data_IF_905429450491
#
_entry.id   IF_905429450491
#
_cell.length_a   1.000
_cell.length_b   1.000
_cell.length_c   1.000
_cell.angle_alpha   90.00
_cell.angle_beta   90.00
_cell.angle_gamma   90.00
#
_symmetry.space_group_name_H-M   'P 1'
#
loop_
_entity.id
_entity.type
_entity.pdbx_description
1 polymer ?
#
# COMPACT_ATOMS: atom_id res chain seq x y z
N UNK A 1 45.52 83.09 19.48
CA UNK A 1 43.51 83.02 19.12
C UNK A 1 42.64 82.08 19.97
N UNK A 2 42.22 82.62 20.92
CA UNK A 2 40.27 83.09 20.73
C UNK A 2 39.90 82.15 21.06
N UNK A 3 39.31 81.48 22.43
CA UNK A 3 38.74 82.09 23.50
C UNK A 3 37.39 83.21 22.70
N UNK A 4 36.44 82.60 21.85
CA UNK A 4 35.20 83.58 21.65
C UNK A 4 34.44 81.79 21.03
N UNK A 5 33.25 81.17 21.05
CA UNK A 5 32.67 80.66 20.24
C UNK A 5 32.71 79.26 20.77
N UNK A 6 32.04 78.58 21.72
CA UNK A 6 30.26 78.23 21.89
C UNK A 6 29.77 78.39 23.22
N UNK A 7 29.35 79.51 23.56
CA UNK A 7 28.21 79.33 24.14
C UNK A 7 26.70 79.65 23.36
N UNK A 8 26.03 78.61 22.96
CA UNK A 8 24.88 79.05 22.00
C UNK A 8 24.00 77.64 23.10
N UNK A 9 23.22 78.35 23.39
CA UNK A 9 21.29 78.23 23.79
C UNK A 9 21.08 76.55 23.99
N UNK A 10 20.92 75.94 24.82
CA UNK A 10 19.47 75.88 25.50
C UNK A 10 19.55 76.24 27.09
N UNK A 11 19.11 76.65 27.29
CA UNK A 11 18.52 77.63 28.79
C UNK A 11 16.69 76.62 29.39
N UNK A 12 17.74 74.62 29.27
CA UNK A 12 16.66 74.10 29.58
C UNK A 12 16.26 74.21 30.94
N UNK A 13 15.17 75.11 31.48
CA UNK A 13 14.56 75.42 32.81
C UNK A 13 14.69 74.31 33.32
N UNK A 14 14.71 74.58 34.72
CA UNK A 14 14.54 73.36 35.87
C UNK A 14 13.51 72.44 35.64
N UNK A 15 12.88 73.06 35.31
CA UNK A 15 11.20 72.72 35.10
C UNK A 15 11.12 71.41 34.01
N UNK A 16 11.78 71.89 32.59
CA UNK A 16 12.21 71.14 31.27
C UNK A 16 12.46 69.58 31.50
N UNK A 17 13.87 70.30 32.32
CA UNK A 17 14.64 68.93 32.75
C UNK A 17 13.80 67.67 33.86
N UNK A 18 12.88 68.38 34.57
CA UNK A 18 11.85 67.71 35.19
C UNK A 18 10.92 66.69 34.40
N UNK A 19 10.22 67.84 33.21
CA UNK A 19 9.21 67.30 32.75
C UNK A 19 9.84 65.85 31.68
N UNK A 20 10.72 65.97 31.16
CA UNK A 20 12.04 65.63 30.51
C UNK A 20 11.85 64.17 31.06
N UNK A 21 12.39 64.44 32.51
CA UNK A 21 12.73 63.09 33.10
C UNK A 21 11.19 62.29 33.63
N UNK A 22 10.40 62.67 33.91
CA UNK A 22 8.76 62.52 34.46
C UNK A 22 8.43 61.75 32.61
N UNK A 23 8.89 62.09 31.49
CA UNK A 23 8.22 61.39 30.27
C UNK A 23 9.41 60.26 30.03
N UNK A 24 10.15 60.32 30.40
CA UNK A 24 11.15 59.26 30.12
C UNK A 24 10.94 58.02 31.06
N UNK A 25 10.72 58.56 32.56
CA UNK A 25 9.92 57.29 33.71
C UNK A 25 8.67 56.56 32.99
N UNK A 26 7.64 57.70 31.99
CA UNK A 26 6.69 56.88 31.71
C UNK A 26 6.21 56.34 30.48
N UNK A 27 7.66 56.68 29.49
CA UNK A 27 7.93 55.72 28.77
C UNK A 27 8.74 54.51 29.14
N UNK A 28 9.31 54.52 30.13
CA UNK A 28 10.25 53.61 30.24
C UNK A 28 9.20 52.34 31.34
N UNK A 29 8.14 52.83 31.91
CA UNK A 29 7.30 52.08 32.49
C UNK A 29 6.54 51.62 31.41
N UNK A 30 5.74 52.02 30.59
CA UNK A 30 5.13 52.13 29.42
C UNK A 30 5.86 50.97 28.45
N UNK A 31 6.88 50.98 28.09
CA UNK A 31 8.05 50.10 27.57
C UNK A 31 7.63 48.68 28.31
N UNK A 32 8.32 48.95 30.05
CA UNK A 32 8.06 47.49 30.76
C UNK A 32 6.55 47.11 30.80
N UNK A 33 5.64 47.85 31.09
CA UNK A 33 4.36 47.08 30.74
C UNK A 33 4.15 46.63 29.84
N UNK A 34 4.55 46.87 28.52
CA UNK A 34 4.37 46.34 27.39
C UNK A 34 4.90 44.64 27.09
N UNK A 35 6.52 44.84 27.63
CA UNK A 35 7.36 44.13 27.26
C UNK A 35 6.63 42.82 27.97
N UNK A 36 5.98 43.09 29.52
CA UNK A 36 5.80 41.94 30.33
C UNK A 36 3.91 41.56 29.74
N UNK A 37 3.19 42.35 29.23
CA UNK A 37 2.56 41.87 28.19
C UNK A 37 2.64 41.35 26.99
N UNK A 38 3.61 40.89 26.76
CA UNK A 38 4.01 40.78 25.29
C UNK A 38 4.59 38.93 25.53
N UNK A 39 5.31 38.80 26.64
CA UNK A 39 5.66 37.99 27.60
C UNK A 39 5.13 36.85 28.14
N UNK A 40 3.41 37.55 28.27
CA UNK A 40 2.21 37.01 29.01
C UNK A 40 1.59 36.14 27.61
N UNK A 41 1.72 37.18 26.76
CA UNK A 41 1.21 36.37 25.08
C UNK A 41 2.44 35.54 24.81
N UNK A 42 3.24 35.49 24.32
CA UNK A 42 3.61 34.86 24.79
C UNK A 42 4.08 33.03 25.23
N UNK A 43 3.74 33.09 26.52
CA UNK A 43 3.83 32.13 27.64
C UNK A 43 2.59 31.34 26.96
N UNK A 44 1.23 32.16 26.99
CA UNK A 44 0.05 31.50 26.51
C UNK A 44 0.18 30.75 25.14
N UNK A 45 0.92 31.23 24.62
CA UNK A 45 0.61 30.86 22.83
C UNK A 45 1.85 29.79 22.63
N UNK A 46 3.15 29.64 23.73
CA UNK A 46 3.83 28.39 23.99
C UNK A 46 3.35 26.96 24.87
N UNK A 47 2.54 27.25 25.45
CA UNK A 47 1.41 26.53 26.55
C UNK A 47 0.55 26.02 25.01
N UNK A 48 -0.20 26.55 24.65
CA UNK A 48 -1.07 26.00 23.31
C UNK A 48 -0.56 25.59 22.68
N UNK A 49 0.98 25.74 22.19
CA UNK A 49 1.59 24.84 20.98
C UNK A 49 2.32 23.76 22.32
N UNK A 50 2.58 23.59 23.23
CA UNK A 50 3.11 22.75 23.98
C UNK A 50 1.51 21.52 24.13
N UNK A 51 0.52 22.06 24.10
CA UNK A 51 -0.74 21.66 24.37
C UNK A 51 -1.40 20.73 23.16
N UNK A 52 -1.15 21.24 22.40
CA UNK A 52 -1.48 20.12 21.13
C UNK A 52 -0.16 19.79 20.70
N UNK A 53 1.11 19.57 20.56
CA UNK A 53 1.63 18.87 20.32
C UNK A 53 1.39 17.57 21.14
N UNK A 54 1.18 17.56 22.49
CA UNK A 54 0.56 16.55 23.10
C UNK A 54 0.10 15.51 22.65
N UNK A 55 -1.33 16.76 22.69
CA UNK A 55 -2.63 16.12 21.90
C UNK A 55 -2.57 15.41 20.59
N UNK A 56 -1.58 16.02 19.37
CA UNK A 56 -1.17 15.29 18.51
C UNK A 56 -0.67 14.05 18.34
N UNK A 57 0.49 14.02 19.93
CA UNK A 57 1.41 12.59 20.42
C UNK A 57 0.15 11.56 20.59
N UNK A 58 -1.01 12.22 21.50
CA UNK A 58 -1.69 11.17 22.25
C UNK A 58 -2.46 10.49 21.19
N UNK A 59 -2.96 11.27 20.17
CA UNK A 59 -3.88 11.15 18.59
C UNK A 59 -3.05 9.76 18.06
N UNK A 60 -1.76 10.27 17.62
CA UNK A 60 -1.10 8.85 16.98
C UNK A 60 -0.87 7.94 17.91
N UNK A 61 -0.56 7.90 19.00
CA UNK A 61 -0.39 6.84 19.82
C UNK A 61 -1.93 5.91 19.67
N UNK A 62 -2.84 6.59 19.54
CA UNK A 62 -4.26 6.22 19.27
C UNK A 62 -4.41 5.20 18.37
N UNK A 63 -4.28 6.12 17.33
CA UNK A 63 -3.92 5.43 15.76
C UNK A 63 -3.15 3.84 15.55
N UNK A 64 -1.74 4.34 16.44
CA UNK A 64 -1.46 3.37 15.94
C UNK A 64 -1.64 2.01 16.71
N UNK A 65 -2.03 2.14 18.21
CA UNK A 65 -2.72 1.23 18.96
C UNK A 65 -4.44 0.46 18.53
N UNK A 66 -5.13 1.34 17.47
CA UNK A 66 -6.09 0.74 16.77
C UNK A 66 -5.60 0.09 15.43
N UNK A 67 -4.84 0.42 14.99
CA UNK A 67 -4.15 0.00 13.50
C UNK A 67 -3.69 -1.30 14.04
N UNK A 68 -2.63 -1.39 15.03
CA UNK A 68 -2.42 -2.65 15.45
C UNK A 68 -3.41 -3.49 16.05
N UNK A 69 -4.72 -3.33 16.68
CA UNK A 69 -5.80 -3.89 16.83
C UNK A 69 -6.43 -4.62 15.63
N UNK A 70 -6.60 -4.22 14.67
CA UNK A 70 -6.88 -4.25 13.04
C UNK A 70 -6.28 -5.05 12.81
N UNK A 71 -4.81 -5.35 13.25
CA UNK A 71 -3.83 -6.14 11.80
C UNK A 71 -3.92 -7.75 12.89
N UNK A 72 -3.95 -7.46 14.34
CA UNK A 72 -4.19 -8.35 15.06
C UNK A 72 -5.30 -9.56 15.28
N UNK A 73 -6.40 -8.48 15.24
CA UNK A 73 -8.12 -8.87 14.30
C UNK A 73 -8.13 -10.26 13.26
N UNK A 74 -7.51 -9.18 12.41
CA UNK A 74 -7.26 -9.95 10.84
C UNK A 74 -5.98 -11.00 10.98
N UNK A 75 -4.94 -11.30 12.33
CA UNK A 75 -4.50 -12.11 11.50
C UNK A 75 -5.18 -13.18 12.67
N UNK A 76 -5.87 -12.82 13.42
CA UNK A 76 -7.06 -14.09 14.53
C UNK A 76 -8.04 -14.54 13.48
N UNK A 77 -8.42 -13.67 12.77
CA UNK A 77 -9.78 -14.19 12.02
C UNK A 77 -8.89 -15.56 10.66
N UNK A 78 -7.90 -15.23 10.37
CA UNK A 78 -7.27 -15.47 9.66
C UNK A 78 -6.91 -16.62 9.95
N UNK A 79 -6.32 -16.97 10.83
CA UNK A 79 -5.43 -18.24 11.83
C UNK A 79 -6.78 -18.93 12.20
N UNK A 80 -7.79 -18.54 12.78
CA UNK A 80 -9.42 -19.18 12.56
C UNK A 80 -9.87 -19.44 11.86
N UNK A 81 -9.80 -19.00 10.29
CA UNK A 81 -10.32 -19.18 9.25
C UNK A 81 -9.28 -20.77 8.65
N UNK A 82 -8.04 -20.27 9.02
CA UNK A 82 -7.34 -21.60 8.66
C UNK A 82 -6.91 -23.01 9.59
N UNK A 83 -7.29 -22.52 10.46
CA UNK A 83 -7.64 -23.88 11.42
C UNK A 83 -9.04 -24.46 11.76
N UNK A 84 -9.86 -23.59 11.02
CA UNK A 84 -11.22 -24.40 11.00
C UNK A 84 -11.18 -25.04 9.63
N UNK A 85 -10.45 -24.30 8.32
CA UNK A 85 -10.38 -25.01 7.25
C UNK A 85 -9.41 -26.63 7.50
N UNK A 86 -8.42 -26.60 8.01
CA UNK A 86 -8.18 -28.02 8.72
C UNK A 86 -8.79 -28.75 9.60
N UNK A 87 -9.59 -28.41 10.22
CA UNK A 87 -10.39 -29.57 11.30
C UNK A 87 -11.19 -30.24 9.64
N UNK A 88 -11.95 -29.28 9.05
CA UNK A 88 -13.09 -29.74 7.57
C UNK A 88 -12.28 -30.66 6.77
N UNK A 89 -10.96 -30.67 6.86
CA UNK A 89 -10.24 -31.12 5.73
C UNK A 89 -10.02 -32.51 6.71
N UNK A 90 -9.36 -32.74 7.81
CA UNK A 90 -9.50 -34.12 8.79
C UNK A 90 -10.62 -34.92 8.77
N UNK A 91 -11.91 -34.03 8.82
CA UNK A 91 -13.26 -34.66 9.02
C UNK A 91 -13.63 -35.26 7.57
N UNK A 92 -13.15 -34.77 6.62
CA UNK A 92 -13.31 -35.00 5.42
C UNK A 92 -12.54 -36.02 4.96
N UNK A 93 -11.21 -36.23 5.27
CA UNK A 93 -10.51 -37.37 5.04
C UNK A 93 -10.98 -38.40 5.78
N UNK A 94 -11.45 -38.61 7.12
CA UNK A 94 -12.46 -39.06 7.92
C UNK A 94 -13.07 -40.15 7.28
N UNK A 95 -14.25 -39.56 6.80
CA UNK A 95 -15.24 -39.59 6.28
C UNK A 95 -15.05 -40.25 4.86
N UNK A 96 -14.08 -39.90 3.60
CA UNK A 96 -13.54 -40.53 2.80
C UNK A 96 -12.78 -42.03 2.94
N UNK A 97 -11.86 -42.16 3.63
CA UNK A 97 -11.81 -43.36 4.38
C UNK A 97 -12.56 -44.49 4.68
N UNK A 98 -13.74 -43.78 5.64
CA UNK A 98 -14.74 -44.63 6.06
C UNK A 98 -15.99 -44.92 4.83
N UNK A 99 -16.19 -44.23 4.01
CA UNK A 99 -16.83 -44.84 2.36
C UNK A 99 -16.03 -45.75 1.82
N UNK A 100 -14.50 -45.51 1.57
CA UNK A 100 -13.60 -46.26 0.89
C UNK A 100 -13.59 -47.75 1.52
N UNK A 101 -13.46 -47.81 3.08
CA UNK A 101 -13.58 -48.98 3.42
C UNK A 101 -15.14 -49.32 3.50
N UNK A 102 -15.84 -48.84 3.59
CA UNK A 102 -17.12 -49.96 3.16
C UNK A 102 -17.26 -50.10 1.95
N UNK A 103 -17.14 -49.66 1.12
CA UNK A 103 -17.12 -49.66 -0.78
C UNK A 103 -16.60 -51.07 -0.32
N UNK A 104 -15.19 -51.14 -0.21
CA UNK A 104 -14.19 -52.54 0.08
C UNK A 104 -14.46 -53.50 0.76
N UNK A 105 -15.34 -53.52 1.73
CA UNK A 105 -16.04 -54.29 2.46
C UNK A 105 -17.17 -54.92 1.79
N UNK A 106 -17.91 -54.33 1.09
CA UNK A 106 -19.53 -54.50 0.28
C UNK A 106 -19.08 -55.21 -0.86
N UNK A 107 -17.87 -54.76 -1.70
CA UNK A 107 -17.69 -55.21 -2.94
C UNK A 107 -16.42 -56.19 -2.99
N UNK A 108 -16.14 -56.47 -2.71
CA UNK A 108 -14.66 -57.48 -2.32
C UNK A 108 -15.26 -58.78 -2.52
N UNK A 109 -16.47 -59.08 -1.25
CA UNK A 109 -16.82 -60.88 -0.94
C UNK A 109 -17.50 -60.99 -2.47
N UNK A 110 -17.98 -60.06 -3.41
CA UNK A 110 -19.05 -60.32 -4.68
C UNK A 110 -17.74 -60.59 -5.53
N UNK A 111 -16.57 -59.65 -5.87
CA UNK A 111 -15.25 -60.36 -6.26
C UNK A 111 -14.79 -61.37 -6.44
N UNK A 112 -14.81 -61.86 -4.80
CA UNK A 112 -13.90 -63.43 -4.54
C UNK A 112 -14.97 -64.41 -4.72
N UNK A 113 -16.64 -64.16 -4.67
CA UNK A 113 -17.06 -65.34 -5.20
C UNK A 113 -17.05 -65.27 -6.87
N UNK A 114 -16.65 -64.41 -7.72
CA UNK A 114 -16.86 -64.17 -8.98
C UNK A 114 -15.75 -65.10 -9.15
N UNK A 115 -14.84 -65.37 -8.78
CA UNK A 115 -13.42 -65.66 -9.49
C UNK A 115 -13.26 -67.02 -8.67
N UNK A 116 -13.89 -67.77 -7.34
CA UNK A 116 -13.66 -68.99 -6.95
C UNK A 116 -14.43 -69.67 -7.67
N UNK A 117 -13.32 -70.68 -8.03
CA UNK A 117 -13.74 -72.13 -8.60
C UNK A 117 -12.81 -72.91 -8.34
N UNK A 118 -13.21 -74.46 -7.66
CA UNK A 118 -12.48 -75.58 -6.83
C UNK A 118 -11.58 -75.87 -7.62
N UNK A 119 -11.42 -76.02 -9.16
CA UNK A 119 -9.81 -76.26 -10.34
C UNK A 119 -8.52 -75.35 -10.32
N UNK A 120 -9.58 -73.59 -9.90
CA UNK A 120 -8.85 -72.58 -9.87
C UNK A 120 -8.41 -71.88 -8.70
N UNK A 121 -8.24 -72.01 -7.67
CA UNK A 121 -8.42 -71.83 -6.47
C UNK A 121 -7.56 -70.58 -6.43
N UNK A 122 -6.59 -70.52 -7.27
CA UNK A 122 -5.70 -69.39 -7.17
C UNK A 122 -6.33 -67.82 -7.65
N UNK A 123 -7.16 -68.13 -8.28
CA UNK A 123 -8.00 -66.90 -9.05
C UNK A 123 -8.55 -65.80 -7.80
N UNK A 124 -8.43 -66.61 -6.75
CA UNK A 124 -9.28 -65.74 -5.77
C UNK A 124 -7.97 -64.15 -5.08
N UNK A 125 -6.87 -64.53 -5.95
CA UNK A 125 -5.79 -63.68 -5.56
C UNK A 125 -6.44 -62.45 -6.49
N UNK A 126 -7.12 -62.64 -7.50
CA UNK A 126 -7.21 -61.63 -8.44
C UNK A 126 -7.93 -60.24 -7.91
N UNK A 127 -8.97 -60.73 -7.33
CA UNK A 127 -9.63 -59.14 -6.65
C UNK A 127 -8.99 -58.46 -5.58
N UNK A 128 -7.83 -59.12 -4.70
CA UNK A 128 -6.53 -58.34 -3.75
C UNK A 128 -5.59 -57.60 -5.04
N UNK A 129 -5.72 -58.64 -6.25
CA UNK A 129 -4.30 -57.66 -6.95
C UNK A 129 -5.13 -56.14 -7.82
N UNK A 130 -6.41 -56.41 -8.23
CA UNK A 130 -7.25 -55.66 -9.06
C UNK A 130 -6.87 -54.17 -7.89
N UNK A 131 -7.65 -54.16 -6.69
CA UNK A 131 -7.90 -53.71 -5.58
C UNK A 131 -6.18 -52.83 -5.27
N UNK A 132 -5.18 -53.75 -5.38
CA UNK A 132 -3.76 -53.03 -4.85
C UNK A 132 -3.66 -52.39 -6.43
N UNK A 133 -3.41 -52.17 -7.19
CA UNK A 133 -3.31 -51.64 -8.65
C UNK A 133 -3.72 -50.46 -8.34
N UNK A 134 -5.28 -50.33 -8.02
CA UNK A 134 -6.00 -49.49 -8.21
C UNK A 134 -5.38 -48.28 -7.09
N UNK A 135 -5.31 -48.55 -5.93
CA UNK A 135 -4.54 -47.95 -5.05
C UNK A 135 -3.30 -47.48 -4.91
N UNK A 136 -1.95 -48.71 -6.29
CA UNK A 136 -0.62 -48.30 -6.32
C UNK A 136 -0.79 -47.13 -7.19
N UNK A 137 -1.95 -47.22 -8.05
CA UNK A 137 -2.65 -45.80 -9.37
C UNK A 137 -2.90 -44.71 -8.28
N UNK A 138 -3.57 -44.85 -7.48
CA UNK A 138 -3.75 -43.38 -6.46
C UNK A 138 -2.76 -42.76 -5.87
N UNK A 139 -2.01 -43.87 -5.21
CA UNK A 139 -0.35 -43.38 -4.68
C UNK A 139 0.46 -42.59 -5.62
N UNK A 140 0.78 -43.54 -6.81
CA UNK A 140 1.61 -42.89 -7.63
C UNK A 140 1.19 -41.85 -8.49
N UNK A 141 -0.27 -41.40 -8.48
CA UNK A 141 -0.90 -40.03 -8.72
C UNK A 141 -0.67 -39.22 -7.39
N UNK A 142 -0.75 -39.33 -6.17
CA UNK A 142 -0.45 -38.59 -5.23
C UNK A 142 1.31 -38.00 -5.37
N UNK A 143 2.16 -38.87 -5.53
CA UNK A 143 3.58 -38.88 -5.61
C UNK A 143 3.67 -37.76 -6.42
N UNK A 144 3.05 -37.87 -7.85
CA UNK A 144 3.72 -37.27 -9.01
C UNK A 144 2.64 -35.71 -9.13
N UNK A 145 1.73 -35.83 -7.83
CA UNK A 145 1.52 -34.46 -7.61
C UNK A 145 2.21 -33.75 -6.64
N UNK A 146 2.74 -34.20 -5.49
CA UNK A 146 3.92 -33.92 -4.74
C UNK A 146 5.20 -33.41 -4.95
N UNK A 147 5.69 -33.83 -6.24
CA UNK A 147 6.50 -33.55 -7.33
C UNK A 147 6.07 -32.63 -8.26
N UNK A 148 4.99 -31.97 -8.22
CA UNK A 148 4.55 -31.33 -9.58
C UNK A 148 4.50 -31.57 -11.17
N UNK A 149 4.39 -33.19 -10.77
CA UNK A 149 4.10 -33.94 -12.19
C UNK A 149 3.17 -34.58 -12.81
N UNK A 150 2.92 -34.14 -14.14
CA UNK A 150 1.26 -34.56 -14.23
C UNK A 150 0.79 -35.89 -13.87
N UNK A 151 -0.04 -35.97 -12.66
CA UNK A 151 -0.71 -37.02 -12.59
C UNK A 151 -2.10 -37.83 -13.09
N UNK A 152 -2.34 -37.18 -14.33
CA UNK A 152 -3.90 -36.81 -14.62
C UNK A 152 -3.87 -38.48 -15.59
N UNK A 153 -2.66 -38.80 -16.11
CA UNK A 153 -2.45 -40.71 -16.23
C UNK A 153 -2.80 -41.78 -15.23
N UNK A 154 -1.84 -41.36 -13.83
CA UNK A 154 -2.08 -42.20 -13.06
C UNK A 154 -3.60 -42.37 -12.62
N UNK A 155 -4.57 -41.21 -12.21
CA UNK A 155 -5.76 -40.93 -11.88
C UNK A 155 -6.72 -41.79 -13.23
N UNK A 156 -6.35 -41.35 -14.65
CA UNK A 156 -7.42 -42.27 -15.92
C UNK A 156 -6.97 -43.90 -15.39
N UNK A 157 -5.82 -44.27 -15.37
CA UNK A 157 -5.76 -45.24 -14.69
C UNK A 157 -6.46 -46.20 -13.77
N UNK A 158 -6.34 -45.54 -12.81
CA UNK A 158 -7.85 -45.74 -11.58
C UNK A 158 -8.87 -45.77 -11.87
N UNK A 159 -9.69 -44.95 -12.64
CA UNK A 159 -10.57 -45.16 -12.74
C UNK A 159 -10.95 -46.09 -14.26
N UNK A 160 -10.28 -46.40 -15.06
CA UNK A 160 -10.29 -47.63 -16.14
C UNK A 160 -10.28 -48.91 -15.22
N UNK A 161 -9.52 -49.02 -13.79
CA UNK A 161 -9.52 -50.06 -13.47
C UNK A 161 -10.37 -49.94 -12.15
N UNK A 162 -11.06 -49.16 -11.78
CA UNK A 162 -12.28 -49.03 -11.03
C UNK A 162 -13.53 -49.81 -11.55
N UNK A 163 -13.64 -49.23 -12.94
CA UNK A 163 -14.64 -49.62 -14.28
C UNK A 163 -14.84 -51.38 -14.65
N UNK A 164 -13.21 -51.24 -14.80
CA UNK A 164 -13.87 -53.15 -14.79
C UNK A 164 -13.99 -53.67 -13.55
N UNK A 165 -13.42 -53.43 -12.31
CA UNK A 165 -14.12 -53.75 -10.99
C UNK A 165 -15.58 -54.13 -10.89
N UNK A 166 -15.97 -52.80 -11.89
CA UNK A 166 -17.23 -52.61 -11.58
C UNK A 166 -18.14 -53.73 -12.34
N UNK A 167 -17.44 -53.70 -13.23
CA UNK A 167 -18.11 -54.70 -14.80
C UNK A 167 -17.97 -56.11 -13.95
N UNK A 168 -17.17 -56.09 -13.36
CA UNK A 168 -17.16 -57.36 -12.41
C UNK A 168 -18.40 -58.01 -11.82
N UNK A 169 -18.20 -57.05 -11.00
CA UNK A 169 -19.42 -56.74 -10.17
C UNK A 169 -20.87 -56.72 -10.00
N UNK A 170 -21.17 -56.09 -11.34
CA UNK A 170 -22.26 -56.14 -12.11
C UNK A 170 -22.63 -56.88 -12.56
N UNK A 171 -21.68 -57.95 -13.34
CA UNK A 171 -21.95 -58.99 -14.32
C UNK A 171 -22.09 -60.29 -13.30
N UNK A 172 -21.04 -60.94 -11.95
CA UNK A 172 -21.38 -61.66 -10.95
C UNK A 172 -22.37 -61.32 -9.74
N UNK A 173 -23.03 -60.06 -9.86
CA UNK A 173 -23.90 -59.43 -8.83
C UNK A 173 -25.23 -59.59 -9.37
N UNK A 174 -25.47 -59.40 -10.86
CA UNK A 174 -26.70 -59.34 -11.14
C UNK A 174 -27.36 -60.93 -11.26
N UNK A 175 -26.34 -61.42 -12.00
CA UNK A 175 -26.34 -62.90 -12.21
C UNK A 175 -26.83 -64.28 -10.47
N UNK A 176 -26.59 -63.99 -9.70
CA UNK A 176 -26.02 -64.32 -8.53
C UNK A 176 -27.08 -64.18 -7.63
N UNK A 177 -27.71 -62.62 -7.82
CA UNK A 177 -28.31 -62.50 -6.68
C UNK A 177 -28.88 -60.96 -7.02
N UNK A 178 -29.32 -61.55 -8.42
CA UNK A 178 -30.05 -59.98 -9.27
C UNK A 178 -29.66 -58.64 -9.59
N UNK A 179 -30.30 -58.01 -10.35
CA UNK A 179 -29.96 -56.61 -11.26
C UNK A 179 -29.79 -55.86 -9.97
N UNK A 180 -30.31 -55.39 -8.95
CA UNK A 180 -30.10 -54.49 -7.98
C UNK A 180 -29.01 -54.98 -7.03
N UNK A 181 -28.52 -56.42 -7.00
CA UNK A 181 -27.13 -56.03 -6.02
C UNK A 181 -26.08 -56.51 -7.13
N UNK A 182 -25.95 -56.26 -7.97
CA UNK A 182 -25.43 -56.54 -9.43
C UNK A 182 -24.85 -54.50 -9.40
N UNK A 183 -26.31 -53.86 -9.79
CA UNK A 183 -25.73 -52.32 -9.93
C UNK A 183 -25.41 -51.71 -8.49
N UNK A 184 -25.49 -52.25 -7.46
CA UNK A 184 -25.36 -51.65 -5.80
C UNK A 184 -23.69 -51.86 -6.04
N UNK A 185 -22.97 -53.58 -6.26
CA UNK A 185 -21.63 -53.73 -6.32
C UNK A 185 -21.28 -53.25 -7.67
N UNK A 186 -21.23 -52.79 -8.32
CA UNK A 186 -21.08 -52.16 -9.48
C UNK A 186 -20.61 -50.44 -8.92
N UNK A 187 -21.72 -49.65 -8.34
CA UNK A 187 -21.47 -48.48 -8.03
C UNK A 187 -20.53 -48.33 -6.92
N UNK A 188 -20.49 -48.94 -5.80
CA UNK A 188 -19.59 -49.57 -5.02
C UNK A 188 -18.23 -49.63 -5.03
N UNK A 189 -17.23 -50.41 -6.67
CA UNK A 189 -16.23 -50.44 -6.83
C UNK A 189 -16.17 -48.65 -7.73
N UNK A 190 -16.70 -48.04 -7.86
CA UNK A 190 -16.46 -47.01 -8.55
C UNK A 190 -16.40 -45.22 -7.53
N UNK A 191 -17.46 -45.73 -6.54
CA UNK A 191 -17.95 -44.38 -5.80
C UNK A 191 -16.56 -44.40 -5.05
N UNK A 192 -15.81 -45.66 -4.54
CA UNK A 192 -14.88 -45.36 -3.40
C UNK A 192 -13.59 -44.41 -4.03
N UNK A 193 -13.34 -44.87 -5.44
CA UNK A 193 -11.66 -44.71 -5.67
C UNK A 193 -12.16 -43.32 -6.63
N UNK A 194 -13.07 -42.64 -6.64
CA UNK A 194 -14.06 -41.41 -7.18
C UNK A 194 -13.76 -40.09 -5.74
N UNK A 195 -14.25 -40.84 -4.61
CA UNK A 195 -14.38 -39.62 -3.37
C UNK A 195 -13.06 -39.71 -2.95
N UNK A 196 -12.13 -41.00 -3.01
CA UNK A 196 -10.60 -40.54 -2.88
C UNK A 196 -10.11 -39.21 -3.50
N UNK A 197 -10.34 -39.45 -4.45
CA UNK A 197 -9.68 -38.84 -5.80
C UNK A 197 -10.17 -37.65 -5.73
N UNK A 198 -11.42 -37.25 -5.47
CA UNK A 198 -12.10 -36.02 -5.18
C UNK A 198 -11.29 -35.08 -3.72
N UNK A 199 -11.28 -35.76 -2.67
CA UNK A 199 -10.37 -35.62 -1.83
C UNK A 199 -9.30 -34.83 -2.26
N UNK A 200 -8.18 -35.68 -3.04
CA UNK A 200 -7.11 -34.96 -3.23
C UNK A 200 -6.80 -33.85 -4.03
N UNK A 201 -7.90 -33.78 -5.03
CA UNK A 201 -7.91 -32.51 -5.67
C UNK A 201 -8.77 -31.58 -5.37
N UNK A 202 -9.42 -31.76 -3.92
CA UNK A 202 -9.50 -30.35 -3.03
C UNK A 202 -8.27 -29.72 -2.59
N UNK A 203 -7.09 -31.16 -2.03
CA UNK A 203 -6.06 -30.52 -1.72
C UNK A 203 -5.21 -29.80 -2.56
N UNK A 204 -5.12 -30.28 -3.63
CA UNK A 204 -4.13 -29.95 -5.25
C UNK A 204 -4.29 -28.56 -5.50
N UNK A 205 -5.32 -28.22 -5.36
CA UNK A 205 -6.07 -26.76 -5.99
C UNK A 205 -5.77 -25.79 -5.37
N UNK A 206 -5.83 -26.27 -3.63
CA UNK A 206 -5.12 -25.37 -2.41
C UNK A 206 -4.02 -25.31 -2.95
N UNK A 207 -2.94 -25.85 -2.84
CA UNK A 207 -1.69 -25.97 -2.92
C UNK A 207 -0.64 -25.56 -4.13
N UNK A 208 -1.66 -25.65 -5.29
CA UNK A 208 -0.85 -24.71 -6.17
C UNK A 208 -1.24 -23.54 -6.42
N UNK A 209 -2.30 -23.35 -5.15
CA UNK A 209 -2.69 -21.22 -5.71
C UNK A 209 -3.75 -21.31 -6.88
N UNK A 210 -4.46 -22.26 -7.35
CA UNK A 210 -4.95 -22.33 -8.28
C UNK A 210 -6.31 -21.33 -7.88
N UNK A 211 -6.09 -20.12 -8.69
CA UNK A 211 -7.24 -18.83 -8.19
C UNK A 211 -8.80 -19.27 -8.29
N UNK A 212 -9.48 -19.71 -7.63
CA UNK A 212 -10.66 -19.84 -7.99
C UNK A 212 -11.37 -19.32 -9.05
N UNK A 213 -12.39 -20.05 -9.80
CA UNK A 213 -13.39 -19.53 -10.76
C UNK A 213 -13.63 -18.09 -10.58
N UNK A 214 -14.38 -17.71 -9.85
CA UNK A 214 -15.23 -16.64 -8.17
C UNK A 214 -14.16 -15.41 -8.72
N UNK A 215 -12.85 -16.10 -8.29
CA UNK A 215 -12.15 -14.79 -8.41
C UNK A 215 -11.28 -14.46 -9.18
N UNK A 216 -11.13 -15.08 -10.11
CA UNK A 216 -11.06 -14.56 -11.60
C UNK A 216 -12.28 -13.80 -12.32
N UNK A 217 -13.21 -14.37 -12.10
CA UNK A 217 -14.91 -13.53 -12.55
C UNK A 217 -14.97 -11.95 -11.78
N UNK A 218 -14.23 -12.16 -10.50
CA UNK A 218 -14.15 -10.99 -10.18
C UNK A 218 -13.49 -10.09 -10.16
N UNK A 219 -12.45 -10.72 -10.84
CA UNK A 219 -10.94 -9.73 -11.31
C UNK A 219 -11.06 -9.21 -12.85
N UNK A 220 -11.85 -9.97 -13.40
CA UNK A 220 -12.63 -9.69 -15.16
C UNK A 220 -13.65 -8.74 -14.63
N UNK A 221 -14.41 -8.64 -13.76
CA UNK A 221 -15.50 -7.59 -13.48
C UNK A 221 -14.84 -6.47 -13.17
N UNK A 222 -13.98 -6.52 -12.45
CA UNK A 222 -12.97 -5.21 -11.82
C UNK A 222 -12.67 -4.48 -12.54
N UNK A 223 -11.41 -5.17 -13.68
CA UNK A 223 -10.79 -4.87 -14.84
C UNK A 223 -11.75 -4.32 -16.03
N UNK A 224 -13.22 -4.98 -16.18
CA UNK A 224 -13.89 -4.81 -17.25
C UNK A 224 -15.00 -3.30 -16.80
N UNK A 225 -15.02 -3.14 -15.23
CA UNK A 225 -15.33 -1.89 -14.62
C UNK A 225 -14.30 -0.53 -15.26
N UNK A 226 -12.89 -0.88 -14.64
CA UNK A 226 -12.26 0.29 -14.77
C UNK A 226 -11.70 0.59 -16.29
N UNK A 227 -12.03 -0.39 -17.29
CA UNK A 227 -11.64 -0.06 -18.59
C UNK A 227 -13.18 0.84 -18.69
N UNK A 228 -13.81 0.57 -18.22
CA UNK A 228 -15.42 1.05 -19.02
C UNK A 228 -15.41 2.77 -18.12
N UNK A 229 -14.90 2.69 -16.94
CA UNK A 229 -14.41 4.28 -16.05
C UNK A 229 -13.88 5.04 -17.07
N UNK A 230 -12.51 4.57 -17.59
CA UNK A 230 -11.67 5.13 -18.34
C UNK A 230 -12.21 5.87 -19.30
N UNK A 231 -12.96 4.73 -20.17
CA UNK A 231 -13.37 5.06 -21.58
C UNK A 231 -14.59 6.37 -20.99
N UNK A 232 -15.35 6.27 -20.25
CA UNK A 232 -15.84 7.54 -19.83
C UNK A 232 -15.79 8.82 -19.37
N UNK A 233 -14.46 8.36 -19.12
CA UNK A 233 -13.76 9.92 -18.78
C UNK A 233 -13.26 10.35 -19.75
N UNK A 234 -12.42 9.61 -20.99
CA UNK A 234 -12.05 10.15 -21.99
C UNK A 234 -13.26 10.43 -23.01
N UNK A 235 -14.21 9.60 -23.20
CA UNK A 235 -15.27 10.56 -23.52
C UNK A 235 -15.79 11.85 -23.11
N UNK A 236 -15.93 12.21 -22.21
CA UNK A 236 -16.55 12.95 -21.13
C UNK A 236 -15.35 14.43 -21.11
N UNK A 237 -13.96 13.82 -21.84
CA UNK A 237 -12.87 14.86 -22.19
C UNK A 237 -12.84 15.51 -23.15
N UNK A 238 -13.11 14.33 -24.16
CA UNK A 238 -13.26 14.65 -26.03
C UNK A 238 -14.21 15.68 -25.91
N UNK A 239 -15.58 15.45 -25.18
CA UNK A 239 -16.47 16.45 -25.72
C UNK A 239 -16.56 17.64 -24.87
N UNK A 240 -15.76 17.86 -23.73
CA UNK A 240 -15.67 19.06 -22.81
C UNK A 240 -14.61 19.89 -23.93
N UNK A 241 -13.39 19.33 -24.26
CA UNK A 241 -12.19 20.10 -24.62
C UNK A 241 -11.83 19.54 -25.99
N UNK A 242 -12.24 19.74 -27.26
CA UNK A 242 -11.59 19.29 -28.05
C UNK A 242 -10.63 19.08 -28.74
N UNK A 243 -9.79 20.44 -28.79
CA UNK A 243 -8.46 20.80 -29.16
C UNK A 243 -7.51 20.13 -28.01
N UNK A 244 -7.65 19.75 -26.78
CA UNK A 244 -7.29 19.15 -25.74
C UNK A 244 -6.74 17.71 -25.98
N UNK A 245 -7.90 17.21 -26.63
CA UNK A 245 -8.30 15.77 -26.52
C UNK A 245 -7.79 15.62 -28.07
N UNK A 246 -7.85 16.29 -29.28
CA UNK A 246 -7.03 15.99 -29.95
C UNK A 246 -5.48 15.73 -30.04
N UNK A 247 -5.11 17.09 -29.74
CA UNK A 247 -3.72 17.37 -28.88
C UNK A 247 -3.49 15.98 -27.99
N UNK A 248 -3.85 15.36 -27.34
CA UNK A 248 -3.48 14.41 -26.35
C UNK A 248 -3.83 13.05 -27.26
N UNK A 249 -4.13 12.48 -28.30
CA UNK A 249 -4.25 11.77 -28.98
C UNK A 249 -2.94 12.01 -29.85
N UNK A 250 -2.52 13.19 -30.60
CA UNK A 250 -1.13 12.96 -31.02
C UNK A 250 0.26 12.58 -30.26
N UNK A 251 -0.22 13.30 -28.74
CA UNK A 251 1.40 13.10 -28.91
C UNK A 251 0.67 11.39 -27.60
N UNK A 252 -0.15 10.76 -27.25
CA UNK A 252 -0.60 9.56 -27.22
C UNK A 252 0.17 8.39 -28.28
N UNK A 253 -0.23 8.72 -29.86
CA UNK A 253 0.45 7.87 -31.00
C UNK A 253 2.11 8.19 -31.06
N UNK A 254 2.50 9.32 -30.75
CA UNK A 254 3.83 9.75 -30.55
C UNK A 254 4.69 8.73 -29.64
N UNK A 255 3.97 8.27 -28.58
CA UNK A 255 4.31 7.65 -27.51
C UNK A 255 4.06 6.08 -27.26
N UNK A 256 3.80 6.20 -28.39
CA UNK A 256 2.88 4.26 -28.71
C UNK A 256 1.82 4.03 -27.54
N UNK A 257 1.10 4.83 -27.12
CA UNK A 257 -0.17 4.39 -26.32
C UNK A 257 -1.34 4.02 -27.16
N UNK A 258 -1.96 3.01 -26.95
CA UNK A 258 -3.57 2.84 -27.50
C UNK A 258 -4.51 4.18 -27.19
N UNK A 259 -4.71 4.57 -26.23
CA UNK A 259 -5.41 5.75 -25.73
C UNK A 259 -4.59 6.59 -24.84
N UNK A 260 -5.39 7.61 -24.31
CA UNK A 260 -4.18 9.22 -23.77
C UNK A 260 -4.35 8.62 -22.71
N UNK A 261 -3.33 8.75 -22.19
CA UNK A 261 -2.64 7.96 -20.45
C UNK A 261 -3.07 9.82 -19.80
N UNK A 262 -3.12 9.47 -18.31
CA UNK A 262 -3.55 10.83 -17.30
C UNK A 262 -2.14 11.66 -17.65
N UNK A 263 -1.03 12.01 -17.86
CA UNK A 263 0.14 12.12 -18.10
C UNK A 263 -0.18 12.67 -19.34
N UNK A 264 -0.52 12.38 -20.69
CA UNK A 264 -0.36 12.62 -21.71
C UNK A 264 -1.66 13.81 -21.76
N UNK A 265 -2.88 13.48 -21.44
CA UNK A 265 -3.76 14.55 -21.80
C UNK A 265 -3.50 15.96 -20.55
N UNK A 266 -2.66 15.75 -19.38
CA UNK A 266 -2.50 16.90 -18.82
C UNK A 266 -0.91 17.36 -19.39
N UNK A 267 -0.39 16.61 -20.28
CA UNK A 267 0.60 17.46 -20.90
C UNK A 267 -0.47 18.35 -21.78
N UNK A 268 -1.10 17.96 -23.20
CA UNK A 268 -1.89 18.56 -23.74
C UNK A 268 -2.60 19.56 -23.43
N UNK A 269 -3.53 19.41 -22.29
CA UNK A 269 -3.86 20.35 -21.18
C UNK A 269 -2.79 21.90 -21.25
N UNK A 270 -1.55 21.40 -20.92
CA UNK A 270 -0.87 22.36 -20.22
C UNK A 270 -0.38 22.88 -21.57
N UNK A 271 0.43 22.75 -22.94
CA UNK A 271 0.69 22.72 -24.37
C UNK A 271 -0.79 24.10 -24.87
N UNK A 272 -1.74 23.62 -24.53
CA UNK A 272 -3.16 24.19 -25.14
C UNK A 272 -3.15 25.73 -24.12
N UNK A 273 -3.61 25.38 -22.77
CA UNK A 273 -3.99 26.31 -21.89
C UNK A 273 -3.08 27.37 -21.46
N UNK A 274 -1.41 26.57 -21.24
CA UNK A 274 -0.67 27.40 -20.01
C UNK A 274 -0.54 26.55 -18.61
N UNK A 275 -1.79 26.35 -18.38
CA UNK A 275 -1.96 25.63 -17.37
C UNK A 275 -2.05 24.12 -16.24
N UNK A 276 -2.67 23.90 -15.06
CA UNK A 276 -2.69 22.83 -15.04
C UNK A 276 -4.23 22.31 -15.21
N UNK A 277 -4.50 21.12 -15.37
CA UNK A 277 -5.61 20.61 -15.66
C UNK A 277 -6.73 21.25 -14.78
N UNK A 278 -8.18 21.23 -15.63
CA UNK A 278 -8.91 21.94 -15.21
C UNK A 278 -8.89 23.72 -14.74
N UNK A 279 -7.67 24.28 -14.93
CA UNK A 279 -7.89 25.35 -14.90
C UNK A 279 -7.58 26.23 -16.11
N UNK A 280 -8.45 27.35 -16.62
CA UNK A 280 -8.29 27.90 -18.02
C UNK A 280 -8.10 29.25 -17.65
N UNK A 281 -7.16 30.21 -18.68
CA UNK A 281 -6.64 31.76 -18.00
C UNK A 281 -8.02 32.36 -17.85
N UNK A 282 -9.43 32.00 -18.44
CA UNK A 282 -10.48 32.64 -17.81
C UNK A 282 -10.71 32.35 -15.96
N UNK A 283 -10.54 30.88 -16.01
CA UNK A 283 -10.72 29.99 -14.15
C UNK A 283 -9.71 31.14 -13.31
N UNK A 284 -8.58 31.62 -13.98
CA UNK A 284 -7.22 31.95 -13.05
C UNK A 284 -7.98 33.22 -12.64
N UNK A 285 -8.45 33.89 -14.43
CA UNK A 285 -8.89 35.34 -13.95
C UNK A 285 -10.05 35.68 -13.46
N UNK A 286 -11.20 34.90 -13.55
CA UNK A 286 -12.55 34.62 -12.45
C UNK A 286 -11.54 34.86 -11.02
N UNK A 287 -11.20 33.61 -10.44
CA UNK A 287 -10.16 32.87 -9.39
C UNK A 287 -9.78 34.01 -8.73
N UNK A 288 -8.74 34.99 -9.63
CA UNK A 288 -7.66 36.21 -9.11
C UNK A 288 -8.99 37.28 -8.53
N UNK A 289 -10.25 37.29 -9.40
CA UNK A 289 -11.26 38.87 -9.29
C UNK A 289 -11.84 38.11 -7.89
N UNK A 290 -12.27 37.11 -7.87
CA UNK A 290 -13.04 36.60 -6.30
C UNK A 290 -12.10 37.11 -5.21
N UNK A 291 -10.85 36.38 -5.42
CA UNK A 291 -9.94 36.31 -3.94
C UNK A 291 -10.01 37.68 -3.94
N UNK A 292 -9.86 38.67 -4.85
CA UNK A 292 -9.94 40.12 -4.62
C UNK A 292 -11.01 41.00 -3.95
N UNK A 293 -12.54 40.37 -4.66
CA UNK A 293 -13.63 40.45 -3.72
C UNK A 293 -13.34 40.06 -2.56
N UNK A 294 -13.14 39.02 -2.14
CA UNK A 294 -13.28 38.79 -0.56
C UNK A 294 -12.34 39.28 0.13
N UNK A 295 -11.15 39.63 -0.07
CA UNK A 295 -10.53 40.77 0.26
C UNK A 295 -10.40 41.94 0.63
N UNK A 296 -11.37 42.60 -0.66
CA UNK A 296 -11.84 44.15 -0.26
C UNK A 296 -12.76 43.88 0.36
N UNK A 297 -13.86 43.00 0.83
CA UNK A 297 -14.87 42.86 1.30
C UNK A 297 -14.43 42.72 2.86
N UNK A 298 -13.49 42.17 3.09
CA UNK A 298 -12.79 42.04 4.66
C UNK A 298 -12.06 42.84 5.34
N UNK A 299 -11.48 43.78 4.41
CA UNK A 299 -10.22 44.70 5.01
C UNK A 299 -10.59 46.19 4.19
N UNK A 300 -11.89 45.95 3.77
CA UNK A 300 -12.44 47.59 3.59
C UNK A 300 -11.55 47.66 2.04
N UNK A 301 -12.36 49.08 0.95
CA UNK A 301 -11.54 49.23 0.24
C UNK A 301 -10.13 49.18 0.12
N UNK A 302 -9.59 49.13 -0.83
CA UNK A 302 -7.71 49.57 -0.73
C UNK A 302 -8.02 50.79 -1.01
N UNK A 303 -7.88 51.93 0.37
CA UNK A 303 -7.39 52.96 -0.16
C UNK A 303 -6.61 53.11 -1.20
N UNK A 304 -6.42 54.35 -2.32
CA UNK A 304 -5.49 54.51 -3.43
C UNK A 304 -4.36 54.62 -2.67
N UNK A 305 -3.36 53.86 -3.16
CA UNK A 305 -1.70 54.15 -2.23
C UNK A 305 -1.60 55.43 -2.73
N UNK A 306 -1.84 56.66 -1.53
CA UNK A 306 -1.65 57.53 -2.10
C UNK A 306 0.22 57.41 -1.31
N UNK A 307 1.10 57.37 -3.03
CA UNK A 307 2.46 57.96 -3.04
C UNK A 307 3.42 57.78 -2.11
N UNK A 308 2.93 56.36 -1.00
CA UNK A 308 4.05 56.24 -0.44
C UNK A 308 5.27 55.61 -1.30
N UNK A 309 6.07 56.40 -2.05
CA UNK A 309 7.34 55.84 -3.04
C UNK A 309 8.56 55.40 -2.00
N UNK A 310 7.87 54.43 -0.69
CA UNK A 310 8.88 54.29 0.37
C UNK A 310 9.45 53.08 0.04
N UNK A 311 10.86 52.16 0.38
CA UNK A 311 11.49 51.30 1.01
C UNK A 311 11.91 50.27 -0.07
N UNK A 312 10.93 49.58 -0.60
CA UNK A 312 11.22 48.73 -1.48
C UNK A 312 12.56 49.22 -2.85
N UNK A 313 12.53 50.04 -2.97
CA UNK A 313 13.89 50.27 -3.96
C UNK A 313 14.69 51.10 -3.56
N UNK A 314 14.59 51.43 -2.37
CA UNK A 314 15.82 51.57 -1.75
C UNK A 314 17.06 50.99 -1.57
N UNK A 315 16.96 49.46 -1.07
CA UNK A 315 17.71 48.38 -0.71
C UNK A 315 18.91 48.46 -2.09
N UNK A 316 18.37 49.25 -3.05
CA UNK A 316 19.08 49.09 -3.99
C UNK A 316 20.41 49.80 -4.66
N UNK A 317 20.05 51.21 -4.23
CA UNK A 317 21.10 52.39 -3.64
C UNK A 317 22.40 52.11 -2.64
N UNK A 318 23.28 51.58 -2.95
CA UNK A 318 24.41 51.75 -2.33
C UNK A 318 24.80 52.55 -1.04
N UNK A 319 24.45 52.75 0.34
CA UNK A 319 24.50 53.81 1.23
C UNK A 319 26.20 54.10 1.05
N UNK A 320 26.38 55.55 0.79
CA UNK A 320 27.70 55.94 1.24
C UNK A 320 28.51 55.57 1.77
N UNK A 321 28.05 55.12 3.04
CA UNK A 321 28.82 55.46 4.53
C UNK A 321 29.62 53.87 4.66
N UNK A 322 30.81 54.03 4.35
CA UNK A 322 31.91 53.96 5.03
C UNK A 322 31.78 52.38 5.72
N UNK A 323 31.58 51.57 4.81
CA UNK A 323 32.19 50.36 5.70
C UNK A 323 32.91 49.58 4.50
N UNK A 324 34.36 49.36 5.09
CA UNK A 324 35.45 48.87 4.15
C UNK A 324 35.30 47.66 4.00
N UNK A 325 35.44 47.48 2.35
CA UNK A 325 34.98 46.45 1.74
C UNK A 325 35.97 45.27 2.16
N UNK A 326 35.47 44.24 2.98
CA UNK A 326 36.29 42.85 2.98
C UNK A 326 36.33 42.48 1.59
N UNK A 327 38.21 42.55 1.68
CA UNK A 327 39.27 41.99 0.78
C UNK A 327 38.74 40.39 0.18
N UNK A 328 39.46 40.33 -1.24
CA UNK A 328 38.66 39.15 -2.12
C UNK A 328 38.79 38.16 -0.66
N UNK A 329 38.01 37.20 -0.43
CA UNK A 329 38.64 36.06 0.30
C UNK A 329 39.19 35.11 -0.73
N UNK A 330 40.27 34.55 0.13
CA UNK A 330 41.56 33.83 -0.96
C UNK A 330 40.42 32.44 -1.43
N UNK A 331 40.85 32.27 -2.93
CA UNK A 331 40.13 30.67 -3.00
C UNK A 331 40.10 29.44 -2.47
N UNK A 332 39.62 29.20 -2.16
CA UNK A 332 39.86 28.04 -1.26
C UNK A 332 38.64 27.46 0.25
N UNK A 333 38.06 28.79 1.08
CA UNK A 333 37.57 28.56 2.04
C UNK A 333 36.01 28.65 2.15
N UNK A 334 35.12 28.67 0.96
CA UNK A 334 33.72 28.48 0.54
C UNK A 334 33.62 26.97 0.45
N UNK A 335 33.59 25.98 1.37
CA UNK A 335 33.43 24.54 1.31
C UNK A 335 32.00 24.18 0.96
N UNK A 336 31.52 25.16 -0.25
CA UNK A 336 30.05 25.16 -1.09
C UNK A 336 30.66 24.22 -2.47
N UNK A 337 29.29 23.17 -2.51
CA UNK A 337 29.59 22.28 -3.66
C UNK A 337 29.68 22.56 -5.14
N UNK A 338 29.52 23.97 -5.50
CA UNK A 338 29.87 24.33 -6.67
C UNK A 338 31.13 24.76 -7.52
N UNK A 339 32.35 24.86 -6.76
CA UNK A 339 33.33 25.38 -7.00
C UNK A 339 34.50 24.49 -6.94
N UNK A 340 34.43 23.23 -7.48
CA UNK A 340 35.61 22.48 -7.63
C UNK A 340 36.64 22.08 -6.64
N UNK A 341 36.52 22.34 -5.30
CA UNK A 341 37.35 21.81 -4.53
C UNK A 341 37.38 20.56 -4.07
N UNK A 342 38.96 20.05 -3.78
CA UNK A 342 38.15 18.49 -3.31
C UNK A 342 37.96 18.63 -1.51
N UNK A 343 36.91 17.67 -1.33
CA UNK A 343 36.14 17.91 -0.49
C UNK A 343 36.79 17.21 0.80
N UNK A 344 36.47 18.18 2.01
CA UNK A 344 37.42 17.55 3.53
C UNK A 344 37.20 16.33 3.30
N UNK A 345 38.51 15.54 3.48
CA UNK A 345 38.74 14.29 3.70
C UNK A 345 37.78 13.77 5.19
N UNK A 346 36.75 13.42 5.44
CA UNK A 346 36.27 12.94 6.58
C UNK A 346 36.65 12.17 6.97
N UNK A 347 37.27 12.15 8.79
CA UNK A 347 38.29 10.85 9.76
C UNK A 347 36.74 10.47 10.32
N UNK A 348 36.88 9.15 10.05
CA UNK A 348 36.09 8.19 11.10
C UNK A 348 35.95 8.97 12.48
N UNK A 349 34.35 8.93 13.00
CA UNK A 349 34.03 9.68 14.22
C UNK A 349 33.86 10.78 13.99
N UNK A 350 34.11 12.32 13.27
CA UNK A 350 33.92 13.25 13.01
C UNK A 350 32.51 13.74 12.35
N UNK A 351 31.16 12.39 11.78
CA UNK A 351 30.33 13.15 11.06
C UNK A 351 29.00 12.54 12.10
N UNK A 352 28.57 14.17 12.61
CA UNK A 352 27.87 14.77 13.49
C UNK A 352 26.47 14.07 12.92
N UNK A 353 25.90 12.89 12.52
CA UNK A 353 24.61 12.44 12.71
C UNK A 353 23.34 13.15 13.28
N UNK A 354 22.02 13.35 12.83
CA UNK A 354 21.02 13.89 13.30
C UNK A 354 20.22 12.77 14.15
N UNK A 355 19.74 13.38 14.96
CA UNK A 355 19.24 12.40 16.16
C UNK A 355 18.33 11.31 15.39
N UNK A 356 17.47 11.53 14.08
CA UNK A 356 16.47 10.87 13.21
C UNK A 356 17.35 9.74 12.79
N UNK A 357 18.84 10.19 11.99
CA UNK A 357 19.31 9.38 11.02
C UNK A 357 19.92 8.49 12.52
N UNK A 358 20.65 8.54 13.87
CA UNK A 358 21.39 7.67 14.74
C UNK A 358 19.80 6.67 15.54
N UNK A 359 18.39 7.83 14.98
CA UNK A 359 17.58 6.04 15.88
C UNK A 359 17.27 4.80 14.62
N UNK A 360 17.42 5.32 13.23
CA UNK A 360 17.08 4.82 11.46
C UNK A 360 18.21 3.29 12.02
N UNK A 361 19.66 4.31 12.01
CA UNK A 361 20.32 2.80 12.56
C UNK A 361 20.56 2.26 13.30
N UNK A 362 20.05 2.75 14.72
CA UNK A 362 19.77 1.73 15.79
C UNK A 362 18.52 0.87 15.37
N UNK A 363 17.81 1.12 15.05
CA UNK A 363 16.49 0.22 14.26
C UNK A 363 17.01 -0.86 13.27
N UNK A 364 17.67 -0.33 12.42
CA UNK A 364 18.04 -1.41 11.66
C UNK A 364 19.55 -2.37 11.93
N UNK A 365 20.30 -1.93 12.74
CA UNK A 365 20.95 -2.49 13.94
C UNK A 365 20.55 -3.87 14.81
N UNK A 366 19.02 -3.37 15.17
CA UNK A 366 18.48 -4.69 16.00
C UNK A 366 18.21 -5.16 15.28
N UNK A 367 17.38 -5.02 13.74
CA UNK A 367 16.91 -6.02 12.99
C UNK A 367 17.38 -6.75 12.41
N UNK A 368 18.86 -6.72 12.09
CA UNK A 368 19.68 -7.11 11.98
C UNK A 368 20.38 -8.59 13.01
N UNK A 369 20.62 -7.89 13.88
CA UNK A 369 20.84 -8.82 14.65
C UNK A 369 19.96 -9.81 15.39
N UNK A 370 18.47 -9.42 15.42
CA UNK A 370 17.21 -10.52 15.20
C UNK A 370 17.41 -11.91 14.44
N UNK A 371 17.58 -10.92 13.05
CA UNK A 371 17.78 -11.96 11.60
C UNK A 371 18.58 -12.94 11.70
N UNK A 372 19.77 -12.57 12.37
CA UNK A 372 21.07 -13.32 12.77
C UNK A 372 20.57 -14.68 13.59
N UNK A 373 19.29 -14.18 15.03
CA UNK A 373 19.42 -15.45 16.07
C UNK A 373 18.31 -15.94 15.98
N UNK A 374 18.32 -15.32 14.66
CA UNK A 374 16.62 -16.61 14.26
C UNK A 374 17.00 -17.68 12.79
N UNK A 375 18.18 -18.02 12.34
CA UNK A 375 18.75 -18.63 11.42
C UNK A 375 19.86 -19.21 12.23
#
# INVERSE_FOLDING_TARGET
MSVTELRRESGETYAEGLARAARIEAETDALRAKTESDRRRQALVDEKAAAKAQADIEASLAEAADEKRRRDEARRESAEAKARAAKSAETWKKAAKSIAAVCVLVSLPLQIMAFWDPHAWFLVAAPFVLEGVAWALLTGAQAAIDDGRPSWHYRLGALIQALIAAGINYAHGSETYGIATGIGGALCSVIGPMIWDLHEHGRIAKREGHIPRSVRRAEARAAKREAKRIDAVNEARAVRDKDVWERALDLAAALAEQTPSESTYRRAWTEIHGAEVGQTAERIAHTRAAKRAVRLAQNGPLEKPEKDAIAQVDSQLTSEDGKSAKGPKQPGEDGRKRNGGTPPRRRPGTTLYSSAARSQMRATARARTTAETSA
#
